data_IF_028348484876
#
_entry.id   IF_028348484876
#
_cell.length_a   1.000
_cell.length_b   1.000
_cell.length_c   1.000
_cell.angle_alpha   90.00
_cell.angle_beta   90.00
_cell.angle_gamma   90.00
#
_symmetry.space_group_name_H-M   'P 1'
#
loop_
_entity.id
_entity.type
_entity.pdbx_description
1 polymer ?
#
# COMPACT_ATOMS: atom_id res chain seq x y z
N UNK A 1 15.41 2.09 19.31
CA UNK A 1 13.80 2.29 18.12
C UNK A 1 12.99 1.19 17.68
N UNK A 2 11.96 1.03 17.62
CA UNK A 2 10.91 0.10 17.11
C UNK A 2 11.27 0.02 15.89
N UNK A 3 11.63 -1.15 15.54
CA UNK A 3 11.83 -1.85 13.92
C UNK A 3 10.20 -1.38 13.26
N UNK A 4 9.75 -0.56 13.45
CA UNK A 4 7.87 -0.18 12.65
C UNK A 4 8.48 -1.04 10.89
N UNK A 5 8.04 -2.21 10.93
CA UNK A 5 7.95 -2.97 9.72
C UNK A 5 6.94 -2.62 8.91
N UNK A 6 7.22 -2.03 7.59
CA UNK A 6 6.60 -1.29 6.84
C UNK A 6 4.74 -2.05 6.72
N UNK A 7 4.03 -1.82 6.89
CA UNK A 7 2.51 -3.05 6.96
C UNK A 7 2.56 -3.35 5.70
N UNK A 8 2.11 -4.12 5.31
CA UNK A 8 1.67 -5.10 3.81
C UNK A 8 0.87 -3.69 2.85
N UNK A 9 1.66 -3.92 1.74
CA UNK A 9 1.21 -3.11 0.17
C UNK A 9 -0.77 -3.09 0.03
N UNK A 10 -1.07 -4.21 0.50
CA UNK A 10 -2.46 -4.46 0.68
C UNK A 10 -3.46 -3.52 1.61
N UNK A 11 -2.59 -3.53 2.91
CA UNK A 11 -3.63 -2.54 3.94
C UNK A 11 -2.90 -1.18 3.56
N UNK A 12 -1.94 -0.88 3.32
CA UNK A 12 -1.96 0.38 2.82
C UNK A 12 -2.78 1.23 1.80
N UNK A 13 -2.69 0.05 0.65
CA UNK A 13 -4.01 0.77 -0.68
C UNK A 13 -5.32 0.81 0.37
N UNK A 14 -5.85 -0.27 1.38
CA UNK A 14 -7.08 -0.18 2.18
C UNK A 14 -7.17 1.29 2.47
N UNK A 15 -6.12 1.78 3.62
CA UNK A 15 -5.97 2.78 4.17
C UNK A 15 -6.08 4.03 2.79
N UNK A 16 -5.50 3.75 2.05
CA UNK A 16 -5.51 4.82 0.98
C UNK A 16 -6.78 5.50 0.24
N UNK A 17 -7.44 4.25 0.03
CA UNK A 17 -8.90 4.22 -0.28
C UNK A 17 -10.13 4.60 0.53
N UNK A 18 -9.54 4.03 1.97
CA UNK A 18 -10.53 4.39 3.16
C UNK A 18 -10.35 5.84 3.28
N UNK A 19 -8.97 6.79 3.10
CA UNK A 19 -8.89 7.80 3.38
C UNK A 19 -8.97 8.87 2.26
N UNK A 20 -9.43 8.46 1.08
CA UNK A 20 -10.00 9.50 -0.42
C UNK A 20 -11.20 8.99 -0.47
N UNK A 21 -11.74 8.20 -0.24
CA UNK A 21 -13.30 7.95 -1.13
C UNK A 21 -13.92 7.71 0.10
N UNK A 22 -15.46 8.19 -0.77
CA UNK A 22 -16.69 8.22 0.30
C UNK A 22 -17.03 7.39 1.66
N UNK A 23 -16.56 7.62 2.31
CA UNK A 23 -16.73 6.60 3.78
C UNK A 23 -17.27 7.60 5.26
N UNK A 24 -18.07 7.18 5.94
CA UNK A 24 -17.87 7.84 7.07
C UNK A 24 -16.84 9.06 7.61
N UNK A 25 -16.96 9.54 8.11
CA UNK A 25 -15.70 10.65 8.83
C UNK A 25 -14.87 10.05 9.64
N UNK A 26 -15.52 9.62 10.86
CA UNK A 26 -14.25 8.58 11.60
C UNK A 26 -13.96 7.93 10.84
N UNK A 27 -14.13 7.04 9.70
CA UNK A 27 -13.09 6.11 9.27
C UNK A 27 -12.40 6.61 8.22
N UNK A 28 -12.82 7.92 7.80
CA UNK A 28 -11.63 8.57 6.74
C UNK A 28 -10.62 8.97 7.76
N UNK A 29 -10.71 9.60 8.79
CA UNK A 29 -9.80 10.30 10.00
C UNK A 29 -9.25 9.18 10.69
N UNK A 30 -9.32 8.00 11.00
CA UNK A 30 -8.81 6.99 11.36
C UNK A 30 -7.81 6.44 10.15
N UNK A 31 -8.22 5.92 9.01
CA UNK A 31 -7.11 5.45 8.05
C UNK A 31 -5.80 6.64 7.83
N UNK A 32 -6.79 8.06 7.29
CA UNK A 32 -5.07 8.70 7.37
C UNK A 32 -4.69 9.19 8.29
N UNK A 33 -5.36 9.16 9.59
CA UNK A 33 -4.09 8.91 10.87
C UNK A 33 -2.89 7.56 10.72
N UNK A 34 -3.61 6.38 10.23
CA UNK A 34 -2.51 5.28 9.92
C UNK A 34 -1.64 5.82 9.41
N UNK A 35 -2.18 6.45 7.91
CA UNK A 35 -1.12 6.67 7.01
C UNK A 35 -0.18 8.17 7.33
N UNK A 36 -0.26 8.56 7.79
CA UNK A 36 0.15 10.08 8.88
C UNK A 36 1.20 9.23 9.71
N UNK A 37 0.67 8.14 11.05
CA UNK A 37 1.73 7.53 12.13
C UNK A 37 2.89 7.05 11.08
N UNK A 38 2.86 6.29 9.61
CA UNK A 38 3.39 5.38 9.38
C UNK A 38 4.15 6.19 8.35
N UNK A 39 3.88 6.80 7.24
CA UNK A 39 4.27 7.07 6.06
C UNK A 39 4.70 8.90 6.54
N UNK A 40 3.86 9.41 7.23
CA UNK A 40 3.99 10.92 7.00
C UNK A 40 3.33 11.73 6.35
N UNK A 41 1.97 11.31 5.84
CA UNK A 41 1.04 11.13 5.20
C UNK A 41 0.08 10.78 3.90
N UNK A 42 -0.29 11.26 2.94
CA UNK A 42 -1.20 10.14 2.27
C UNK A 42 -0.09 10.02 0.67
N UNK A 43 0.28 11.68 0.52
CA UNK A 43 1.27 11.53 -0.56
C UNK A 43 2.53 10.91 -0.58
N UNK A 44 3.11 10.45 0.42
CA UNK A 44 4.24 9.81 0.65
C UNK A 44 3.68 7.87 0.66
N UNK A 45 2.42 7.63 1.16
CA UNK A 45 2.05 6.43 1.04
C UNK A 45 1.40 6.24 -0.43
N UNK A 46 1.25 7.33 -1.09
CA UNK A 46 1.09 6.99 -2.30
C UNK A 46 2.48 7.08 -3.51
N UNK A 47 3.37 7.36 -3.10
CA UNK A 47 4.47 7.14 -3.81
C UNK A 47 5.39 5.62 -3.35
N UNK A 48 4.53 5.69 -1.80
CA UNK A 48 5.04 3.80 -1.60
C UNK A 48 4.93 2.95 -1.93
N UNK A 49 3.42 2.77 -2.63
CA UNK A 49 2.44 1.92 -3.58
C UNK A 49 2.92 2.07 -4.95
N UNK A 50 2.89 3.38 -5.43
CA UNK A 50 3.74 3.51 -6.83
C UNK A 50 5.21 2.76 -6.77
N UNK A 51 5.99 3.02 -6.05
CA UNK A 51 7.22 2.53 -6.04
C UNK A 51 7.22 1.19 -6.15
N UNK A 52 6.34 0.75 -5.24
CA UNK A 52 6.26 -0.93 -4.85
C UNK A 52 5.80 -1.58 -6.49
N UNK A 53 4.75 -1.05 -7.05
CA UNK A 53 4.18 -1.62 -8.63
C UNK A 53 5.23 -1.41 -9.42
N UNK A 54 5.80 -0.72 -9.49
CA UNK A 54 6.75 -0.15 -10.43
C UNK A 54 8.28 -1.56 -10.47
N UNK A 55 8.35 -1.54 -9.15
CA UNK A 55 9.50 -3.05 -8.90
C UNK A 55 9.41 -3.96 -8.94
N UNK A 56 7.95 -4.27 -9.07
CA UNK A 56 7.36 -5.50 -8.96
C UNK A 56 7.16 -5.75 -10.92
N UNK A 57 8.18 -5.65 -11.48
CA UNK A 57 8.25 -6.01 -13.08
C UNK A 57 7.06 -6.92 -13.42
N UNK A 58 6.62 -7.11 -14.42
CA UNK A 58 6.04 -8.15 -14.48
C UNK A 58 6.51 -9.72 -14.52
N UNK A 59 5.88 -9.99 -13.99
CA UNK A 59 6.31 -11.91 -13.49
C UNK A 59 6.00 -11.81 -15.23
N UNK A 60 6.94 -12.20 -16.00
CA UNK A 60 6.62 -12.82 -17.08
C UNK A 60 5.82 -14.02 -16.79
N UNK A 61 5.37 -14.52 -17.00
CA UNK A 61 4.38 -15.92 -16.82
C UNK A 61 5.15 -16.78 -17.42
N UNK A 62 6.27 -17.42 -16.50
CA UNK A 62 7.01 -18.68 -16.91
C UNK A 62 5.88 -19.82 -17.46
N UNK A 63 5.82 -20.07 -18.70
CA UNK A 63 4.90 -20.89 -19.11
C UNK A 63 5.88 -21.98 -18.30
N UNK A 64 5.10 -22.66 -17.60
CA UNK A 64 5.27 -24.24 -16.64
C UNK A 64 5.61 -25.20 -18.00
N UNK A 65 6.84 -25.39 -18.75
CA UNK A 65 7.45 -26.18 -19.42
C UNK A 65 7.25 -28.03 -19.18
N UNK A 66 5.81 -28.59 -18.33
CA UNK A 66 5.90 -29.62 -17.90
C UNK A 66 7.10 -30.95 -18.70
N UNK A 67 7.78 -30.53 -19.98
CA UNK A 67 8.28 -31.48 -20.60
C UNK A 67 9.98 -31.77 -20.69
N UNK A 68 10.25 -30.85 -19.54
CA UNK A 68 11.94 -31.27 -18.66
C UNK A 68 11.89 -31.96 -17.20
#
# INVERSE_FOLDING_TARGET
>A
MMNKETPPLTLVKTWLSLATTNHPLDVQSQAYNNLKTVFGGINRAECYVQRYEENQLPVELVEFDPAI
#
